data_IF_033834024507
#
_entry.id   IF_033834024507
#
_cell.length_a   1.000
_cell.length_b   1.000
_cell.length_c   1.000
_cell.angle_alpha   90.00
_cell.angle_beta   90.00
_cell.angle_gamma   90.00
#
_symmetry.space_group_name_H-M   'P 1'
#
loop_
_entity.id
_entity.type
_entity.pdbx_description
1 polymer ?
#
# COMPACT_ATOMS: atom_id res chain seq x y z
N UNK A 1 -5.22 -17.43 -4.56
CA UNK A 1 -4.41 -16.34 -3.85
C UNK A 1 -2.80 -16.00 -5.10
N UNK A 2 -3.17 -14.75 -5.48
CA UNK A 2 -2.68 -14.63 -7.01
C UNK A 2 -1.07 -13.76 -6.39
N UNK A 3 0.05 -14.40 -7.26
CA UNK A 3 1.12 -13.87 -7.39
C UNK A 3 1.60 -12.55 -8.71
N UNK A 4 1.61 -11.79 -7.90
CA UNK A 4 2.33 -10.60 -9.00
C UNK A 4 3.73 -10.44 -9.26
N UNK A 5 4.23 -9.77 -9.96
CA UNK A 5 5.23 -9.71 -10.36
C UNK A 5 5.75 -8.56 -11.34
N UNK A 6 6.90 -7.78 -10.93
CA UNK A 6 7.62 -7.00 -12.07
C UNK A 6 8.94 -6.86 -12.78
N UNK A 7 9.02 -6.58 -13.44
CA UNK A 7 10.74 -6.40 -14.37
C UNK A 7 10.86 -4.70 -14.52
N UNK A 8 11.88 -4.49 -13.98
CA UNK A 8 12.60 -3.35 -14.27
C UNK A 8 14.17 -3.55 -15.29
N UNK A 9 14.19 -3.14 -16.29
CA UNK A 9 15.86 -2.91 -17.11
C UNK A 9 15.95 -2.12 -16.93
N UNK A 10 17.04 -2.18 -16.58
CA UNK A 10 17.98 -0.40 -16.61
C UNK A 10 19.75 -0.92 -17.66
N UNK A 11 19.57 -0.09 -18.61
CA UNK A 11 20.98 0.04 -19.23
C UNK A 11 22.12 0.74 -18.36
N UNK A 12 23.46 0.22 -18.39
CA UNK A 12 24.64 0.38 -17.85
C UNK A 12 24.64 2.16 -17.26
N UNK A 13 24.94 2.51 -18.17
CA UNK A 13 24.40 4.24 -18.00
C UNK A 13 23.86 4.82 -16.71
N UNK A 14 22.35 4.12 -17.17
CA UNK A 14 21.32 4.50 -16.31
C UNK A 14 21.64 3.95 -14.62
N UNK A 15 22.44 2.76 -14.54
CA UNK A 15 22.89 2.45 -13.60
C UNK A 15 24.10 2.97 -12.72
N UNK A 16 24.78 3.65 -13.36
CA UNK A 16 25.90 4.45 -13.31
C UNK A 16 25.09 5.75 -12.69
N UNK A 17 23.97 6.19 -13.23
CA UNK A 17 23.83 7.53 -13.04
C UNK A 17 23.06 8.03 -11.31
N UNK A 18 22.48 6.37 -11.24
CA UNK A 18 21.00 5.85 -9.92
C UNK A 18 22.13 6.01 -8.72
N UNK A 19 23.63 6.02 -9.45
CA UNK A 19 24.36 5.92 -7.60
C UNK A 19 24.03 6.75 -6.65
N UNK A 20 23.81 6.00 -5.74
CA UNK A 20 23.11 6.99 -4.28
C UNK A 20 21.57 6.96 -4.10
N UNK A 21 21.05 6.25 -5.00
CA UNK A 21 19.39 6.12 -5.33
C UNK A 21 19.06 5.18 -4.43
N UNK A 22 17.70 4.99 -4.49
CA UNK A 22 17.35 3.97 -3.87
C UNK A 22 15.37 3.83 -5.10
N UNK A 23 15.36 2.82 -5.16
CA UNK A 23 13.79 2.54 -6.01
C UNK A 23 13.06 2.43 -4.72
N UNK A 24 11.93 3.47 -4.47
CA UNK A 24 10.91 3.47 -3.83
C UNK A 24 9.56 2.42 -3.94
N UNK A 25 9.09 1.57 -4.04
CA UNK A 25 7.85 1.23 -4.20
C UNK A 25 6.68 1.48 -3.23
N UNK A 26 5.41 2.09 -4.02
CA UNK A 26 4.31 1.90 -2.78
C UNK A 26 3.01 1.18 -3.38
N UNK A 27 2.46 0.88 -3.16
CA UNK A 27 1.61 -0.08 -2.88
C UNK A 27 -0.08 0.54 -2.69
N UNK A 28 -1.19 0.44 -3.71
CA UNK A 28 -2.05 1.21 -3.51
C UNK A 28 -3.40 0.26 -2.75
N UNK A 29 -5.02 0.63 -1.97
CA UNK A 29 -5.59 0.03 -1.34
C UNK A 29 -7.31 0.72 -1.86
N UNK A 30 -7.97 0.02 -1.73
CA UNK A 30 -9.47 0.72 -1.71
C UNK A 30 -9.79 1.05 -0.46
N UNK A 31 -10.51 2.04 -0.15
CA UNK A 31 -10.67 2.50 1.26
C UNK A 31 -12.51 2.96 1.27
N UNK A 32 -13.06 2.41 2.50
CA UNK A 32 -14.45 3.85 2.46
C UNK A 32 -14.02 5.21 2.80
N UNK A 33 -12.93 5.59 3.16
CA UNK A 33 -12.74 6.91 3.76
C UNK A 33 -11.45 7.40 2.76
N UNK A 34 -11.64 7.17 1.26
CA UNK A 34 -9.97 7.16 0.72
C UNK A 34 -9.25 8.81 0.71
N UNK A 35 -10.08 9.63 1.35
CA UNK A 35 -9.35 10.97 1.16
C UNK A 35 -8.56 11.48 2.68
N UNK A 36 -8.64 10.50 3.58
CA UNK A 36 -7.60 10.37 4.82
C UNK A 36 -6.51 9.73 5.05
N UNK A 37 -6.16 8.66 3.55
CA UNK A 37 -4.94 8.11 3.68
C UNK A 37 -3.90 8.73 3.49
N UNK A 38 -2.89 8.37 4.10
CA UNK A 38 -1.44 8.52 3.72
C UNK A 38 -0.56 7.20 2.65
N UNK A 39 0.03 7.28 1.52
CA UNK A 39 0.71 6.45 1.33
C UNK A 39 2.21 6.10 2.30
N UNK A 40 2.61 4.95 2.07
CA UNK A 40 3.97 4.34 2.77
C UNK A 40 5.10 3.93 1.46
N UNK A 41 6.38 3.88 1.87
CA UNK A 41 7.12 3.02 1.64
C UNK A 41 7.20 1.74 1.53
N UNK A 42 6.54 1.20 0.37
CA UNK A 42 6.32 -0.48 0.82
C UNK A 42 7.13 -1.23 0.83
N UNK A 43 8.25 -0.97 -0.08
CA UNK A 43 9.74 -1.48 -0.81
C UNK A 43 10.81 -0.74 -0.66
N UNK A 44 11.65 -1.28 -1.01
CA UNK A 44 13.12 -0.30 -0.96
C UNK A 44 14.44 -1.30 -1.70
N UNK A 45 15.24 -1.10 -2.88
CA UNK A 45 15.98 -1.46 -3.77
C UNK A 45 16.95 -0.24 -3.79
N UNK A 46 18.22 -0.99 -3.32
CA UNK A 46 19.34 0.30 -2.91
C UNK A 46 20.09 -0.07 -3.76
N UNK A 47 20.74 -1.32 -4.57
CA UNK A 47 21.34 -1.92 -5.47
C UNK A 47 21.47 -2.27 -6.41
N UNK A 48 21.56 -1.15 -7.67
CA UNK A 48 20.65 -2.20 -8.87
C UNK A 48 21.34 -2.60 -10.04
N UNK A 49 21.02 -3.80 -10.56
CA UNK A 49 21.35 -4.31 -11.68
C UNK A 49 20.53 -4.06 -13.22
N UNK A 50 20.98 -4.65 -14.05
CA UNK A 50 20.80 -4.61 -15.69
C UNK A 50 19.41 -5.18 -15.17
N UNK A 51 18.70 -6.14 -14.31
CA UNK A 51 17.07 -6.85 -14.19
C UNK A 51 16.71 -6.43 -12.69
N UNK A 52 15.88 -5.96 -12.25
CA UNK A 52 15.49 -5.41 -11.00
C UNK A 52 13.90 -6.83 -10.82
N UNK A 53 14.21 -7.43 -10.20
CA UNK A 53 12.60 -7.96 -10.03
C UNK A 53 11.92 -7.99 -8.88
N UNK A 54 10.49 -7.62 -9.23
CA UNK A 54 9.77 -7.55 -7.68
C UNK A 54 8.82 -8.20 -7.56
N UNK A 55 8.49 -8.75 -6.76
CA UNK A 55 7.32 -10.05 -6.44
C UNK A 55 6.42 -9.98 -5.35
N UNK A 56 5.37 -10.21 -4.59
CA UNK A 56 4.20 -10.22 -3.88
C UNK A 56 2.99 -11.17 -4.33
N UNK A 57 2.51 -11.31 -3.26
CA UNK A 57 1.23 -12.00 -3.60
C UNK A 57 0.23 -11.30 -2.52
N UNK A 58 -1.31 -11.84 -3.19
CA UNK A 58 -2.46 -11.17 -2.48
C UNK A 58 -2.62 -10.82 -1.15
N UNK A 59 -1.56 -11.93 -0.30
CA UNK A 59 -1.95 -11.67 1.50
C UNK A 59 -1.67 -10.78 1.93
N UNK A 60 -2.60 -10.53 3.01
CA UNK A 60 -2.28 -9.24 3.62
C UNK A 60 -2.30 -8.83 5.04
N UNK A 61 -1.77 -8.23 5.86
CA UNK A 61 -2.02 -8.42 7.48
C UNK A 61 -2.77 -6.92 7.69
N UNK A 62 -3.86 -7.05 8.74
CA UNK A 62 -4.51 -5.91 9.08
C UNK A 62 -3.15 -5.37 10.46
N UNK A 63 -3.22 -4.27 10.49
CA UNK A 63 -2.30 -3.55 11.43
C UNK A 63 -3.36 -2.24 12.28
N UNK A 64 -2.17 -1.85 13.23
CA UNK A 64 -2.94 -0.90 13.92
C UNK A 64 -1.45 0.04 14.76
N UNK A 65 -1.64 1.13 14.81
CA UNK A 65 -0.06 1.80 15.21
C UNK A 65 -0.60 2.72 16.28
N UNK A 66 -0.13 3.10 17.16
CA UNK A 66 -0.07 4.24 18.28
C UNK A 66 0.63 5.18 17.90
N UNK A 67 0.31 6.43 17.76
CA UNK A 67 1.40 7.94 18.34
C UNK A 67 1.05 9.16 17.25
N UNK A 68 1.85 9.68 16.94
CA UNK A 68 1.25 10.84 15.96
C UNK A 68 1.83 10.22 14.54
N UNK A 69 1.41 10.94 14.10
CA UNK A 69 1.77 10.58 12.41
C UNK A 69 2.18 11.65 11.76
N UNK A 70 3.33 12.29 11.11
CA UNK A 70 3.95 13.59 10.80
C UNK A 70 4.34 13.01 9.18
N UNK A 71 4.71 13.74 8.00
CA UNK A 71 5.18 13.26 6.80
C UNK A 71 6.62 13.17 7.18
N UNK A 72 7.34 12.03 6.49
CA UNK A 72 8.06 11.22 6.31
C UNK A 72 8.54 10.79 7.82
N UNK A 73 7.49 10.47 8.70
CA UNK A 73 7.50 9.69 10.13
C UNK A 73 7.31 8.15 10.02
N UNK A 74 8.46 7.17 10.28
CA UNK A 74 7.88 5.68 10.00
C UNK A 74 7.15 4.87 10.55
N UNK A 75 5.37 4.72 9.57
CA UNK A 75 4.81 3.95 10.52
C UNK A 75 5.63 2.72 11.08
N UNK A 76 5.47 2.43 12.26
CA UNK A 76 6.11 1.14 13.08
C UNK A 76 4.93 0.62 13.62
N UNK A 77 3.95 -0.56 13.13
CA UNK A 77 2.84 -1.37 13.95
C UNK A 77 3.02 -1.64 14.70
N UNK A 78 2.16 -1.36 15.69
CA UNK A 78 2.08 -1.75 17.07
C UNK A 78 1.92 -3.16 17.50
N UNK A 79 0.26 -3.64 16.99
CA UNK A 79 -0.41 -4.78 16.75
C UNK A 79 -0.15 -5.03 14.76
N UNK A 80 -0.32 -6.47 14.91
CA UNK A 80 -0.62 -7.14 13.56
C UNK A 80 -0.80 -8.27 13.63
N UNK A 81 -1.95 -8.79 12.92
CA UNK A 81 -2.54 -9.83 12.51
C UNK A 81 -2.51 -10.00 10.94
N UNK A 82 -2.37 -11.79 10.28
CA UNK A 82 -3.06 -12.14 8.80
C UNK A 82 -4.31 -11.97 9.53
N UNK A 83 -4.83 -11.44 8.22
CA UNK A 83 -6.81 -11.25 7.76
C UNK A 83 -6.77 -11.63 6.64
N UNK A 84 -7.73 -12.08 6.32
CA UNK A 84 -8.64 -12.68 4.90
C UNK A 84 -9.97 -11.61 4.44
N UNK A 85 -10.33 -11.55 3.25
CA UNK A 85 -11.31 -10.88 2.91
C UNK A 85 -12.39 -11.76 3.20
N UNK A 86 -13.35 -10.54 4.01
CA UNK A 86 -14.68 -11.66 5.02
C UNK A 86 -14.61 -11.41 6.20
N UNK A 87 -13.34 -11.25 6.81
CA UNK A 87 -13.24 -10.69 7.84
C UNK A 87 -12.83 -9.83 8.72
N UNK A 88 -13.32 -9.95 10.09
CA UNK A 88 -13.04 -8.19 10.93
C UNK A 88 -12.18 -8.59 12.07
N UNK A 89 -11.01 -8.02 11.97
CA UNK A 89 -9.97 -7.73 13.20
C UNK A 89 -10.08 -6.41 14.29
N UNK A 90 -10.57 -6.53 15.08
CA UNK A 90 -10.89 -6.04 16.33
C UNK A 90 -9.46 -5.45 17.26
N UNK A 91 -9.09 -4.48 17.68
CA UNK A 91 -8.29 -3.92 18.30
C UNK A 91 -9.04 -3.38 19.78
N UNK A 92 -9.31 -4.35 20.73
CA UNK A 92 -10.16 -4.14 22.03
C UNK A 92 -9.02 -3.72 22.98
N UNK A 93 -9.86 -3.09 24.35
CA UNK A 93 -9.47 -2.89 25.63
C UNK A 93 -8.68 -3.51 25.45
N UNK A 94 -7.68 -2.93 26.26
CA UNK A 94 -6.76 -3.27 26.76
C UNK A 94 -5.40 -4.07 25.26
N UNK A 95 -5.57 -3.75 24.47
CA UNK A 95 -4.41 -3.93 23.27
C UNK A 95 -4.48 -5.36 22.83
N UNK A 96 -5.41 -6.17 23.08
CA UNK A 96 -5.70 -7.42 22.17
C UNK A 96 -6.26 -7.28 20.90
N UNK A 97 -5.81 -8.20 20.50
CA UNK A 97 -6.40 -8.16 18.74
C UNK A 97 -7.54 -9.63 18.82
N UNK A 98 -8.69 -9.24 18.32
CA UNK A 98 -9.37 -10.52 17.92
C UNK A 98 -10.15 -10.54 16.42
N UNK A 99 -9.78 -12.07 16.32
CA UNK A 99 -10.73 -12.19 14.72
C UNK A 99 -11.91 -12.86 14.63
N UNK A 100 -12.89 -12.24 13.84
CA UNK A 100 -14.15 -12.91 13.36
C UNK A 100 -14.39 -12.97 11.86
N UNK A 101 -15.62 -13.96 11.96
CA UNK A 101 -15.88 -13.94 10.14
C UNK A 101 -17.04 -12.70 9.83
N UNK A 102 -17.21 -11.83 10.61
CA UNK A 102 -18.18 -11.13 10.56
C UNK A 102 -17.52 -9.69 9.13
N UNK A 103 -16.84 -9.82 8.94
CA UNK A 103 -16.40 -8.35 7.78
C UNK A 103 -17.06 -8.40 6.54
N UNK A 104 -16.78 -7.24 6.29
CA UNK A 104 -17.15 -7.09 5.00
C UNK A 104 -16.94 -7.79 3.88
N UNK A 105 -18.09 -8.67 2.84
CA UNK A 105 -17.53 -9.72 1.91
C UNK A 105 -16.61 -9.26 0.88
N UNK A 106 -15.15 -9.84 0.40
CA UNK A 106 -14.40 -9.88 -0.05
C UNK A 106 -13.55 -8.16 0.19
N UNK A 107 -13.68 -8.03 1.27
CA UNK A 107 -12.72 -6.80 1.92
C UNK A 107 -12.33 -7.02 2.82
N UNK A 108 -11.10 -6.60 3.73
CA UNK A 108 -10.84 -6.99 5.44
C UNK A 108 -11.30 -5.60 6.00
N UNK A 109 -12.16 -5.97 6.98
CA UNK A 109 -12.53 -4.90 8.23
C UNK A 109 -12.00 -5.25 8.76
N UNK A 110 -11.22 -3.47 9.50
CA UNK A 110 -10.83 -3.38 10.57
C UNK A 110 -11.54 -2.33 11.82
N UNK A 111 -11.84 -3.00 12.99
CA UNK A 111 -12.62 -2.00 14.20
C UNK A 111 -11.33 -2.02 15.33
N UNK A 112 -11.74 -0.54 15.43
CA UNK A 112 -10.83 0.15 16.72
C UNK A 112 -12.28 -0.04 17.87
N UNK A 113 -11.45 -0.49 18.99
CA UNK A 113 -12.38 -0.41 20.49
C UNK A 113 -11.45 -0.20 21.43
N UNK A 114 -10.15 0.39 20.95
CA UNK A 114 -9.04 0.62 22.73
C UNK A 114 -9.40 1.97 23.30
N UNK A 115 -10.74 2.21 22.84
CA UNK A 115 -10.75 3.68 23.55
C UNK A 115 -10.16 4.98 23.51
N UNK A 116 -8.82 4.89 22.48
CA UNK A 116 -8.77 5.93 22.18
C UNK A 116 -8.49 5.83 20.08
N UNK A 117 -8.20 7.11 19.64
CA UNK A 117 -7.63 7.08 18.54
C UNK A 117 -6.27 6.89 18.14
N UNK A 118 -6.09 5.77 16.78
CA UNK A 118 -5.02 5.30 16.57
C UNK A 118 -4.95 4.92 14.96
N UNK A 119 -4.08 4.67 14.53
CA UNK A 119 -3.75 4.58 12.68
C UNK A 119 -3.80 3.23 12.54
N UNK A 120 -4.82 2.95 11.19
CA UNK A 120 -4.72 1.75 10.69
C UNK A 120 -4.75 1.50 8.74
N UNK A 121 -4.19 0.38 8.90
CA UNK A 121 -4.13 0.03 7.14
C UNK A 121 -3.77 -1.36 7.23
N UNK A 122 -3.18 -2.04 5.98
CA UNK A 122 -3.21 -3.10 5.39
C UNK A 122 -1.35 -2.88 5.10
N UNK A 123 -1.14 -4.34 4.95
CA UNK A 123 0.47 -4.63 5.08
C UNK A 123 0.45 -5.44 4.68
N UNK A 124 1.45 -5.78 3.70
CA UNK A 124 2.05 -7.08 2.90
C UNK A 124 3.24 -6.92 2.27
N UNK A 125 3.85 -8.33 1.91
CA UNK A 125 5.14 -8.71 2.01
C UNK A 125 5.75 -8.83 0.24
N UNK A 126 6.48 -7.94 -0.32
CA UNK A 126 7.49 -7.79 -1.28
C UNK A 126 8.68 -8.37 -0.67
N UNK A 127 8.80 -9.48 -2.21
CA UNK A 127 10.16 -9.92 -2.05
C UNK A 127 10.94 -8.98 -3.28
N UNK A 128 11.66 -8.61 -3.00
CA UNK A 128 13.30 -7.86 -3.85
C UNK A 128 14.41 -8.84 -3.43
N UNK A 129 15.65 -8.66 -4.73
CA UNK A 129 16.64 -9.66 -4.21
C UNK A 129 17.67 -9.17 -3.30
N UNK A 130 17.12 -8.13 -2.57
CA UNK A 130 17.76 -7.49 -1.30
C UNK A 130 16.91 -7.55 0.05
N UNK A 131 15.96 -7.98 -0.25
CA UNK A 131 14.89 -7.97 0.88
C UNK A 131 14.14 -9.30 0.93
N UNK A 132 14.37 -9.74 2.13
CA UNK A 132 13.21 -11.34 2.17
C UNK A 132 11.63 -10.83 2.12
N UNK A 133 10.52 -11.33 2.43
CA UNK A 133 9.43 -11.15 2.07
C UNK A 133 8.99 -10.96 3.30
N UNK A 134 9.46 -9.46 3.97
CA UNK A 134 8.57 -9.14 5.17
C UNK A 134 7.93 -8.30 4.51
N UNK A 135 6.57 -8.10 6.05
CA UNK A 135 5.30 -7.21 5.77
C UNK A 135 5.51 -6.13 5.96
N UNK A 136 5.34 -4.92 5.50
CA UNK A 136 4.95 -3.40 5.57
C UNK A 136 3.79 -2.83 5.33
N UNK A 137 3.39 -2.01 5.89
CA UNK A 137 2.08 -1.05 5.33
C UNK A 137 2.07 -0.40 4.09
N UNK A 138 1.11 -0.53 3.75
CA UNK A 138 0.75 0.25 2.22
C UNK A 138 0.02 1.51 2.14
N UNK A 139 -0.36 1.48 2.90
CA UNK A 139 -1.51 2.94 3.60
C UNK A 139 -1.71 2.77 4.98
N UNK A 140 -1.63 3.65 5.26
CA UNK A 140 -2.28 4.57 7.03
C UNK A 140 -3.27 5.31 6.96
N UNK A 141 -4.49 4.86 7.48
CA UNK A 141 -5.44 6.23 7.95
C UNK A 141 -5.64 6.06 9.07
N UNK A 142 -6.02 7.50 9.55
CA UNK A 142 -6.50 7.41 11.15
C UNK A 142 -8.02 7.21 11.14
N UNK A 143 -7.81 6.32 12.42
CA UNK A 143 -9.28 5.72 12.68
C UNK A 143 -9.06 5.64 14.48
N UNK A 144 -10.71 6.27 14.43
CA UNK A 144 -11.21 6.49 15.72
C UNK A 144 -11.64 5.71 16.71
N UNK A 145 -12.08 5.97 18.01
CA UNK A 145 -12.64 4.77 18.56
C UNK A 145 -14.23 4.42 18.49
N UNK A 146 -14.18 3.19 18.34
CA UNK A 146 -15.70 2.49 17.69
C UNK A 146 -15.98 2.90 15.98
N UNK A 147 -15.57 3.46 15.63
CA UNK A 147 -14.97 3.43 13.87
C UNK A 147 -14.61 1.87 13.40
N UNK A 148 -15.39 1.21 12.31
CA UNK A 148 -15.20 0.67 11.56
C UNK A 148 -14.64 1.22 9.80
N UNK A 149 -13.57 0.18 9.46
CA UNK A 149 -12.55 0.84 8.37
C UNK A 149 -12.78 -0.53 7.76
N UNK A 150 -13.07 -0.93 5.93
CA UNK A 150 -13.15 -1.44 5.20
C UNK A 150 -12.24 -1.06 4.14
N UNK A 151 -11.54 -2.22 3.87
CA UNK A 151 -9.86 -1.92 3.27
C UNK A 151 -10.34 -2.78 1.76
N UNK A 152 -9.82 -2.79 0.76
CA UNK A 152 -9.79 -3.54 -0.53
C UNK A 152 -8.44 -3.56 -0.73
N UNK A 153 -7.22 -4.69 -1.18
CA UNK A 153 -6.18 -4.96 -2.04
C UNK A 153 -6.48 -3.98 -3.21
N UNK A 154 -5.75 -2.54 -3.66
CA UNK A 154 -5.77 -2.30 -4.66
C UNK A 154 -4.39 -2.53 -5.31
N UNK A 155 -4.44 -3.78 -6.46
CA UNK A 155 -3.38 -4.18 -6.88
C UNK A 155 -2.75 -3.38 -8.07
N UNK A 156 -1.95 -1.97 -7.87
CA UNK A 156 -1.56 -0.94 -8.30
C UNK A 156 -0.34 -0.56 -7.26
N UNK A 157 0.65 -0.30 -8.15
CA UNK A 157 1.81 0.02 -7.42
C UNK A 157 2.72 1.24 -8.36
N UNK A 158 3.46 2.50 -7.65
CA UNK A 158 3.78 2.77 -7.95
C UNK A 158 5.19 3.00 -7.77
N UNK A 159 6.43 2.99 -8.78
CA UNK A 159 7.89 3.06 -8.65
C UNK A 159 8.58 4.34 -8.92
N UNK A 160 9.98 4.11 -7.76
CA UNK A 160 10.38 6.15 -8.38
C UNK A 160 11.72 5.92 -7.61
N UNK A 161 12.69 5.77 -8.32
CA UNK A 161 14.11 5.90 -8.20
C UNK A 161 14.21 7.43 -7.60
N UNK A 162 14.98 7.48 -6.14
CA UNK A 162 14.52 8.77 -5.60
C UNK A 162 15.96 8.84 -5.26
N UNK A 163 16.63 10.05 -4.94
CA UNK A 163 17.82 10.25 -4.44
C UNK A 163 17.73 10.67 -2.95
N UNK A 164 16.14 11.52 -2.32
CA UNK A 164 16.12 10.41 -0.96
C UNK A 164 15.99 9.71 -0.39
N UNK A 165 16.90 8.88 0.32
CA UNK A 165 16.60 7.61 1.07
C UNK A 165 15.38 7.36 1.73
N UNK A 166 14.43 6.77 1.63
CA UNK A 166 13.26 6.59 2.63
C UNK A 166 13.85 5.01 3.68
N UNK A 167 13.39 5.00 4.87
CA UNK A 167 12.62 3.54 5.36
C UNK A 167 11.49 2.80 4.93
N UNK A 168 11.52 1.68 4.72
CA UNK A 168 10.33 0.97 4.64
C UNK A 168 8.89 1.53 6.22
N UNK A 169 8.00 1.80 5.56
CA UNK A 169 6.92 2.27 6.51
C UNK A 169 6.80 3.62 6.72
N UNK A 170 7.70 4.63 6.34
CA UNK A 170 7.75 5.60 6.12
C UNK A 170 6.54 6.50 4.99
N UNK A 171 5.56 6.79 5.82
CA UNK A 171 4.59 8.19 4.99
C UNK A 171 5.20 9.00 4.30
N UNK A 172 4.44 9.11 3.41
CA UNK A 172 4.56 9.71 2.02
C UNK A 172 3.59 10.62 1.08
N UNK A 173 3.79 11.78 1.19
CA UNK A 173 2.42 12.47 0.39
C UNK A 173 2.68 12.23 -1.09
N UNK A 174 3.93 12.89 -1.50
CA UNK A 174 4.41 12.71 -2.60
C UNK A 174 5.81 12.67 -3.05
N UNK A 175 5.83 12.20 -4.58
CA UNK A 175 6.72 11.66 -4.93
C UNK A 175 7.70 12.76 -5.70
N UNK A 176 8.48 13.26 -5.36
CA UNK A 176 9.84 14.65 -6.26
C UNK A 176 10.20 14.37 -7.43
N UNK A 177 10.17 12.72 -7.97
CA UNK A 177 11.04 12.77 -9.18
C UNK A 177 9.82 11.71 -10.04
N UNK A 178 10.04 12.06 -10.88
CA UNK A 178 9.46 11.09 -12.18
C UNK A 178 9.04 9.62 -12.01
N UNK A 179 7.69 9.28 -12.16
CA UNK A 179 7.61 7.95 -11.49
C UNK A 179 6.66 6.95 -12.93
N UNK A 180 6.75 6.03 -12.24
CA UNK A 180 5.72 4.82 -13.49
C UNK A 180 4.57 4.12 -12.31
N UNK A 181 3.40 4.52 -12.59
CA UNK A 181 1.89 3.09 -12.30
C UNK A 181 2.06 2.07 -12.96
N UNK A 182 1.95 1.31 -12.08
CA UNK A 182 1.57 0.20 -12.69
C UNK A 182 0.21 -0.78 -12.05
N UNK A 183 -0.63 -1.37 -12.98
CA UNK A 183 -2.19 -1.57 -12.31
C UNK A 183 -2.16 -3.19 -12.94
N UNK A 184 -2.55 -3.84 -12.21
CA UNK A 184 -2.74 -5.25 -12.33
C UNK A 184 -3.61 -5.95 -12.39
N UNK A 185 -4.28 -6.99 -12.98
CA UNK A 185 -5.50 -7.66 -12.63
C UNK A 185 -5.23 -8.75 -12.63
N UNK A 186 -6.53 -9.73 -12.53
CA UNK A 186 -5.88 -11.34 -12.26
C UNK A 186 -5.29 -12.24 -13.57
N UNK A 187 -5.65 -11.22 -14.74
CA UNK A 187 -5.34 -11.80 -15.75
C UNK A 187 -3.82 -10.80 -16.39
N UNK A 188 -3.74 -10.01 -15.64
CA UNK A 188 -2.27 -9.46 -15.96
C UNK A 188 -1.39 -9.49 -14.60
N UNK A 189 -0.85 -10.77 -14.16
CA UNK A 189 0.13 -11.14 -13.03
C UNK A 189 1.28 -10.47 -13.30
N UNK A 190 2.30 -9.94 -14.39
CA UNK A 190 3.88 -9.60 -14.94
C UNK A 190 3.44 -8.44 -15.61
N UNK A 191 4.10 -7.40 -14.77
CA UNK A 191 4.65 -6.11 -16.10
C UNK A 191 6.12 -6.11 -16.05
N UNK A 192 6.69 -5.58 -17.06
CA UNK A 192 7.67 -5.27 -17.42
C UNK A 192 7.85 -3.75 -18.07
N UNK A 193 9.26 -2.94 -17.16
CA UNK A 193 8.98 -1.50 -17.70
C UNK A 193 10.59 -1.48 -18.07
N UNK A 194 11.22 -0.56 -19.04
CA UNK A 194 12.68 -0.08 -18.99
C UNK A 194 12.22 1.59 -18.52
N UNK A 195 13.98 1.48 -17.63
CA UNK A 195 14.13 2.86 -17.64
C UNK A 195 15.61 3.21 -17.57
N UNK A 196 15.59 4.57 -18.20
CA UNK A 196 16.70 5.32 -18.88
C UNK A 196 16.77 6.55 -18.41
N UNK A 197 17.96 7.14 -17.63
CA UNK A 197 18.42 8.24 -16.49
C UNK A 197 18.02 9.22 -17.84
N UNK A 198 18.28 9.29 -19.29
CA UNK A 198 17.96 10.51 -20.16
C UNK A 198 16.50 10.09 -20.12
N UNK A 199 15.68 9.47 -20.91
CA UNK A 199 14.18 9.60 -21.30
C UNK A 199 12.88 9.02 -20.31
N UNK A 200 13.88 9.17 -18.84
CA UNK A 200 12.55 8.00 -17.68
C UNK A 200 12.12 6.50 -18.11
N UNK A 201 11.14 6.43 -17.33
CA UNK A 201 10.52 5.52 -17.95
C UNK A 201 9.82 5.23 -19.00
N UNK A 202 10.13 3.84 -19.23
CA UNK A 202 8.97 3.32 -20.93
C UNK A 202 8.61 2.19 -20.13
N UNK A 203 6.72 2.38 -20.55
CA UNK A 203 5.89 1.14 -20.20
C UNK A 203 6.61 0.42 -21.60
N UNK A 204 6.80 0.62 -22.34
CA UNK A 204 7.19 -0.61 -23.57
C UNK A 204 6.06 -0.90 -24.25
N UNK A 205 4.77 0.17 -24.37
CA UNK A 205 3.74 0.13 -25.07
C UNK A 205 2.13 -0.85 -23.94
N UNK A 206 2.77 -0.69 -23.02
CA UNK A 206 1.83 -1.86 -21.40
C UNK A 206 0.58 -1.00 -21.84
N UNK A 207 -0.58 -1.23 -21.60
CA UNK A 207 -1.65 0.10 -21.74
C UNK A 207 -2.04 -0.04 -19.89
N UNK A 208 -1.64 -0.73 -19.26
CA UNK A 208 -1.88 -1.09 -17.30
C UNK A 208 -0.88 -0.43 -16.95
N UNK A 209 0.34 0.09 -18.07
CA UNK A 209 1.50 0.78 -17.05
C UNK A 209 1.40 2.52 -17.53
N UNK A 210 1.40 3.45 -16.61
CA UNK A 210 1.02 5.21 -16.44
C UNK A 210 2.37 5.43 -16.21
N UNK A 211 3.68 6.24 -17.39
CA UNK A 211 4.23 7.53 -16.82
C UNK A 211 3.58 8.73 -15.93
N UNK A 212 4.12 9.07 -15.31
CA UNK A 212 3.73 10.16 -14.23
C UNK A 212 5.26 11.21 -14.30
N UNK A 213 4.51 12.35 -14.44
CA UNK A 213 5.50 13.30 -14.39
C UNK A 213 6.06 13.53 -12.43
N UNK A 214 6.94 14.57 -12.68
CA UNK A 214 7.42 14.86 -11.23
C UNK A 214 6.33 14.95 -10.38
N UNK A 215 6.45 15.29 -9.54
CA UNK A 215 5.20 15.91 -7.94
C UNK A 215 4.03 15.48 -8.23
N UNK A 216 4.18 13.79 -8.00
CA UNK A 216 2.78 12.90 -8.36
C UNK A 216 2.39 13.01 -7.00
N UNK A 217 1.17 13.35 -6.71
CA UNK A 217 0.45 13.16 -5.23
C UNK A 217 0.34 11.59 -5.23
N UNK A 218 0.88 10.92 -4.26
CA UNK A 218 0.39 9.59 -4.25
C UNK A 218 -0.89 9.21 -3.37
N UNK A 219 -1.57 9.90 -2.81
CA UNK A 219 -2.92 9.81 -2.21
C UNK A 219 -4.05 9.12 -3.30
N UNK A 220 -4.07 10.16 -4.23
CA UNK A 220 -4.97 10.13 -5.18
C UNK A 220 -4.30 8.82 -6.33
N UNK A 221 -3.31 8.68 -6.66
CA UNK A 221 -3.13 7.91 -7.38
C UNK A 221 -3.16 5.90 -6.97
N UNK A 222 -3.01 5.87 -5.50
CA UNK A 222 -2.56 4.81 -4.35
C UNK A 222 -4.07 4.38 -3.75
N UNK A 223 -4.55 5.47 -3.32
CA UNK A 223 -5.90 5.32 -2.77
C UNK A 223 -7.28 5.18 -3.46
N UNK A 224 -8.15 4.62 -3.44
CA UNK A 224 -9.35 4.79 -4.26
C UNK A 224 -11.02 4.20 -3.68
N UNK A 225 -11.83 4.88 -3.83
CA UNK A 225 -13.13 4.71 -3.05
C UNK A 225 -13.10 2.67 -3.21
N UNK A 226 -13.52 2.33 -2.11
CA UNK A 226 -14.10 1.07 -1.76
C UNK A 226 -15.55 1.33 -2.26
N UNK A 227 -16.37 -0.17 -3.03
CA UNK A 227 -17.27 0.20 -3.39
C UNK A 227 -18.25 -1.21 -2.17
N UNK A 228 -17.53 -1.76 -1.81
CA UNK A 228 -18.02 -2.80 -0.44
C UNK A 228 -19.08 -2.29 0.20
N UNK A 229 -19.68 -2.01 0.42
CA UNK A 229 -20.73 -1.56 1.72
C UNK A 229 -20.53 -2.76 2.49
N UNK A 230 -20.30 -1.99 3.93
CA UNK A 230 -19.61 -2.85 5.39
C UNK A 230 -21.74 -2.62 6.08
N UNK A 231 -22.40 -3.90 5.45
CA UNK A 231 -23.95 -4.03 6.18
C UNK A 231 -23.41 -4.57 7.58
N UNK A 232 -23.32 -3.32 8.42
CA UNK A 232 -22.56 -3.74 9.87
C UNK A 232 -24.76 -4.20 10.65
N UNK A 233 -24.55 -4.97 11.60
CA UNK A 233 -25.86 -5.39 12.12
C UNK A 233 -26.72 -4.19 13.44
N UNK A 234 -25.80 -3.03 13.21
CA UNK A 234 -26.56 -1.54 13.79
C UNK A 234 -26.88 -0.31 13.31
N UNK A 235 -26.12 -0.69 11.73
CA UNK A 235 -27.14 0.88 10.68
C UNK A 235 -28.26 0.25 10.41
N UNK A 236 -29.39 -1.23 10.72
CA UNK A 236 -30.90 -0.85 10.26
C UNK A 236 -31.66 -0.52 11.58
N UNK A 237 -31.24 0.08 12.97
CA UNK A 237 -32.01 0.67 14.06
C UNK A 237 -32.39 2.15 13.45
N UNK A 238 -31.49 3.01 12.33
CA UNK A 238 -31.68 4.61 12.84
C UNK A 238 -32.68 4.73 11.12
N UNK A 239 -33.16 3.77 10.65
CA UNK A 239 -34.25 3.77 9.47
C UNK A 239 -35.60 3.76 9.91
N UNK A 240 -35.91 3.96 11.24
CA UNK A 240 -37.30 4.58 11.07
C UNK A 240 -37.50 5.81 11.06
N UNK A 241 -38.33 5.81 10.04
CA UNK A 241 -38.93 7.18 9.06
C UNK A 241 -39.70 8.43 10.28
N UNK A 242 -39.22 9.91 10.09
CA UNK A 242 -39.99 10.47 10.34
C UNK A 242 -40.10 11.24 8.91
#
# INVERSE_FOLDING_TARGET
>A
MTTYSVTIRLDAASIAALQGHQLQVFKGVKACDPDQGVSTVWATVDRFYHLIHLSWRSECHGFFHVGSLHDDDAVVPTWTEPVQPGELLTLEKGAQLTRTVTGARDAYTLLNRVGRPVWSGLMSAMRTYQQGARPSPLCVFPHRDGDTRVLESYEKIVLVFSPQKRAVGTAVKQCIARSVSLHFFSSITHISVDYSHQRGWDTLGNPVAKRNGMNLLLAPELIVPSFTQGVFPGDLESLTLH
#
